data_IF_078600357236
#
_entry.id   IF_078600357236
#
_cell.length_a   1.000
_cell.length_b   1.000
_cell.length_c   1.000
_cell.angle_alpha   90.00
_cell.angle_beta   90.00
_cell.angle_gamma   90.00
#
_symmetry.space_group_name_H-M   'P 1'
#
loop_
_entity.id
_entity.type
_entity.pdbx_description
1 polymer ?
#
# COMPACT_ATOMS: atom_id res chain seq x y z
N UNK A 1 -5.28 -13.81 4.29
CA UNK A 1 -3.97 -13.41 3.74
C UNK A 1 -3.38 -14.20 2.82
N UNK A 2 -3.24 -13.91 1.64
CA UNK A 2 -2.47 -14.07 0.25
C UNK A 2 -1.31 -14.73 0.66
N UNK A 3 -1.01 -15.80 0.56
CA UNK A 3 0.64 -16.34 0.63
C UNK A 3 1.10 -17.21 1.22
N UNK A 4 -0.64 -17.20 2.79
CA UNK A 4 0.10 -18.25 3.63
C UNK A 4 -0.66 -19.61 3.92
N UNK A 5 0.11 -20.10 3.71
CA UNK A 5 -0.45 -22.10 3.96
C UNK A 5 -0.71 -22.27 5.07
N UNK A 6 -1.20 -23.24 5.25
CA UNK A 6 -1.68 -23.74 7.02
C UNK A 6 0.07 -24.02 7.82
N UNK A 7 0.51 -24.33 7.10
CA UNK A 7 2.08 -24.51 8.14
C UNK A 7 2.74 -23.50 8.35
N UNK A 8 2.44 -22.60 7.84
CA UNK A 8 3.03 -21.14 8.57
C UNK A 8 1.95 -20.58 9.19
N UNK A 9 0.58 -20.20 8.94
CA UNK A 9 -0.14 -19.68 9.73
C UNK A 9 -0.19 -20.87 10.98
N UNK A 10 -0.16 -21.74 11.25
CA UNK A 10 0.10 -22.58 12.48
C UNK A 10 1.32 -21.79 13.65
N UNK A 11 2.88 -21.95 12.60
CA UNK A 11 3.97 -21.77 13.16
C UNK A 11 3.68 -19.87 13.49
N UNK A 12 3.29 -19.22 12.79
CA UNK A 12 2.35 -17.63 13.27
C UNK A 12 1.63 -17.54 14.84
N UNK A 13 0.78 -18.56 14.35
CA UNK A 13 0.28 -18.85 15.88
C UNK A 13 1.05 -19.01 17.22
N UNK A 14 1.53 -19.91 17.38
CA UNK A 14 2.21 -20.64 18.08
C UNK A 14 3.47 -19.34 18.35
N UNK A 15 4.07 -18.67 17.44
CA UNK A 15 4.79 -17.69 18.11
C UNK A 15 3.96 -16.47 18.22
N UNK A 16 2.62 -15.97 18.31
CA UNK A 16 1.95 -15.14 19.22
C UNK A 16 1.74 -15.52 20.37
N UNK A 17 1.74 -16.84 20.16
CA UNK A 17 1.12 -17.42 21.97
C UNK A 17 2.33 -16.94 23.05
N UNK A 18 3.78 -17.37 21.98
CA UNK A 18 4.39 -17.32 22.83
C UNK A 18 5.43 -16.50 23.60
N UNK A 19 4.94 -15.43 22.76
CA UNK A 19 5.21 -13.65 22.98
C UNK A 19 4.52 -13.35 24.33
N UNK A 20 5.09 -11.68 24.85
CA UNK A 20 4.34 -11.22 25.96
C UNK A 20 3.13 -10.62 25.54
N UNK A 21 2.05 -10.59 26.57
CA UNK A 21 1.08 -9.94 26.10
C UNK A 21 0.99 -8.91 25.90
N UNK A 22 1.81 -8.13 26.00
CA UNK A 22 2.13 -6.60 25.84
C UNK A 22 2.92 -6.76 24.23
N UNK A 23 3.62 -7.16 23.50
CA UNK A 23 3.68 -7.72 22.32
C UNK A 23 2.77 -7.67 21.23
N UNK A 24 1.58 -9.61 21.63
CA UNK A 24 0.09 -9.59 21.08
C UNK A 24 -0.28 -8.50 20.92
N UNK A 25 -0.43 -7.60 21.87
CA UNK A 25 -1.48 -6.34 22.31
C UNK A 25 -0.77 -5.53 20.59
N UNK A 26 0.33 -5.01 21.14
CA UNK A 26 0.86 -3.97 20.37
C UNK A 26 0.47 -4.55 18.72
N UNK A 27 0.86 -5.57 18.42
CA UNK A 27 0.64 -6.01 16.88
C UNK A 27 -0.97 -5.82 16.35
N UNK A 28 -1.56 -6.19 17.32
CA UNK A 28 -3.49 -6.04 17.35
C UNK A 28 -4.04 -4.76 16.76
N UNK A 29 -3.12 -3.74 17.79
CA UNK A 29 -3.02 -2.69 18.09
C UNK A 29 -3.08 -1.86 16.27
N UNK A 30 -1.63 -1.89 16.15
CA UNK A 30 -0.76 -2.30 14.94
C UNK A 30 -1.71 -2.48 13.40
N UNK A 31 -2.14 -3.29 13.47
CA UNK A 31 -3.24 -4.07 12.26
C UNK A 31 -4.40 -2.81 12.29
N UNK A 32 -5.23 -2.93 13.47
CA UNK A 32 -6.28 -2.16 13.57
C UNK A 32 -6.08 -0.44 12.89
N UNK A 33 -5.20 0.34 13.39
CA UNK A 33 -4.80 1.45 13.27
C UNK A 33 -4.34 1.66 11.68
N UNK A 34 -3.44 0.75 11.22
CA UNK A 34 -3.53 0.69 10.06
C UNK A 34 -4.44 0.74 8.97
N UNK A 35 -5.20 -0.28 9.39
CA UNK A 35 -6.47 0.22 8.86
C UNK A 35 -7.42 1.14 8.68
N UNK A 36 -7.43 1.93 10.04
CA UNK A 36 -8.50 2.84 10.27
C UNK A 36 -7.69 4.48 9.77
N UNK A 37 -6.24 4.48 9.79
CA UNK A 37 -5.57 5.80 9.64
C UNK A 37 -5.23 5.55 7.87
N UNK A 38 -4.96 4.34 7.22
CA UNK A 38 -4.90 4.42 5.85
C UNK A 38 -5.77 4.70 5.36
N UNK A 39 -5.43 5.90 3.87
CA UNK A 39 -6.21 6.14 3.26
C UNK A 39 -5.65 6.73 1.95
N UNK A 40 -6.31 7.11 1.29
CA UNK A 40 -6.09 7.15 -0.74
C UNK A 40 -5.67 8.63 -0.68
N UNK A 41 -4.96 9.00 -1.34
CA UNK A 41 -3.85 10.31 -1.84
C UNK A 41 -5.28 11.15 -2.54
N UNK A 42 -5.43 12.66 -2.16
CA UNK A 42 -6.29 13.14 -2.80
C UNK A 42 -6.01 13.50 -4.47
N UNK A 43 -5.02 13.02 -4.52
CA UNK A 43 -3.96 13.87 -5.87
C UNK A 43 -4.06 12.72 -7.09
N UNK A 44 -3.35 11.80 -6.30
CA UNK A 44 -2.70 10.47 -7.07
C UNK A 44 -3.24 9.34 -6.66
N UNK A 45 -3.91 9.30 -5.45
CA UNK A 45 -4.68 8.00 -5.58
C UNK A 45 -3.52 6.80 -4.71
N UNK A 46 -2.22 7.34 -4.09
CA UNK A 46 -1.20 6.37 -3.80
C UNK A 46 -1.92 6.37 -2.09
N UNK A 47 -1.43 5.24 -1.05
CA UNK A 47 -1.87 4.99 0.08
C UNK A 47 -0.74 5.86 0.95
N UNK A 48 -1.53 6.39 1.86
CA UNK A 48 -1.17 7.43 2.97
C UNK A 48 -2.01 7.82 3.68
N UNK A 49 -1.03 7.79 5.11
CA UNK A 49 -1.91 8.24 6.19
C UNK A 49 -2.56 9.88 6.33
N UNK A 50 -1.92 10.91 5.64
CA UNK A 50 -2.02 12.29 4.87
C UNK A 50 -3.20 12.16 3.86
N UNK A 51 -3.86 13.68 3.86
CA UNK A 51 -4.69 13.70 2.84
C UNK A 51 -3.86 13.85 1.79
N UNK A 52 -3.14 14.31 1.07
CA UNK A 52 -2.19 14.29 0.32
C UNK A 52 0.13 13.60 0.56
N UNK A 53 -0.34 12.48 -0.20
CA UNK A 53 1.35 11.91 0.12
C UNK A 53 2.33 12.55 0.05
N UNK A 54 3.76 11.66 0.47
CA UNK A 54 4.76 12.91 0.62
C UNK A 54 5.75 12.96 -0.92
N UNK A 55 5.23 12.13 -2.14
CA UNK A 55 5.62 11.89 -3.09
C UNK A 55 5.38 13.73 -4.23
N UNK A 56 3.72 14.07 -3.44
CA UNK A 56 2.75 14.72 -4.39
C UNK A 56 3.32 16.18 -3.29
N UNK A 57 3.72 16.36 -1.83
CA UNK A 57 4.08 17.17 -1.23
C UNK A 57 5.34 17.81 -1.61
N UNK A 58 6.14 16.49 -2.09
CA UNK A 58 7.72 17.05 -2.19
C UNK A 58 8.27 17.78 -3.37
N UNK A 59 8.35 19.09 -3.15
CA UNK A 59 8.90 20.17 -4.22
C UNK A 59 10.42 19.70 -5.21
N UNK A 60 10.72 18.23 -4.51
CA UNK A 60 11.78 17.87 -5.55
C UNK A 60 11.40 17.24 -6.54
N UNK A 61 10.27 16.88 -6.75
CA UNK A 61 9.49 16.34 -7.83
C UNK A 61 9.02 16.79 -9.39
N UNK A 62 9.19 16.51 -10.30
CA UNK A 62 9.23 17.16 -11.41
C UNK A 62 7.23 17.00 -11.77
N UNK A 63 6.62 17.86 -11.19
CA UNK A 63 5.16 17.57 -11.43
C UNK A 63 4.16 17.51 -12.77
N UNK A 64 5.30 18.13 -13.85
CA UNK A 64 5.02 18.04 -15.19
C UNK A 64 4.88 16.76 -15.55
N UNK A 65 5.32 15.49 -15.23
CA UNK A 65 5.49 14.08 -15.51
C UNK A 65 4.41 13.28 -14.38
N UNK A 66 4.00 12.62 -15.22
CA UNK A 66 3.32 11.42 -14.34
C UNK A 66 3.18 9.78 -14.65
N UNK A 67 3.15 9.44 -14.04
CA UNK A 67 3.34 7.80 -14.30
C UNK A 67 2.34 7.33 -13.65
N UNK A 68 1.56 6.70 -14.96
CA UNK A 68 0.17 5.79 -14.67
C UNK A 68 0.50 4.57 -13.98
N UNK A 69 0.40 4.23 -12.73
CA UNK A 69 0.11 2.65 -12.26
C UNK A 69 -0.98 1.97 -12.04
N UNK A 70 -0.77 0.52 -11.91
CA UNK A 70 -2.15 0.01 -11.86
C UNK A 70 -2.46 0.01 -10.40
N UNK A 71 -1.43 -0.37 -9.45
CA UNK A 71 -1.47 -0.48 -7.72
C UNK A 71 -0.25 -0.04 -7.22
N UNK A 72 -0.48 0.43 -6.11
CA UNK A 72 0.35 0.72 -4.67
C UNK A 72 1.51 0.20 -4.97
N UNK A 73 1.84 -0.95 -5.23
CA UNK A 73 2.49 -2.00 -5.27
C UNK A 73 3.66 -1.73 -6.58
N UNK A 74 3.39 -1.02 -7.74
CA UNK A 74 4.01 -0.98 -8.95
C UNK A 74 4.92 0.30 -8.39
N UNK A 75 4.10 1.36 -7.77
CA UNK A 75 4.53 2.60 -7.12
C UNK A 75 5.90 2.45 -6.52
N UNK A 76 5.45 1.42 -5.38
CA UNK A 76 6.74 0.97 -4.54
C UNK A 76 7.72 0.23 -5.02
N UNK A 77 8.00 -0.39 -6.30
CA UNK A 77 8.57 -0.92 -7.03
C UNK A 77 9.25 0.12 -7.72
N UNK A 78 8.56 0.75 -8.42
CA UNK A 78 9.27 1.94 -9.30
C UNK A 78 10.30 3.08 -8.35
N UNK A 79 9.56 3.02 -7.33
CA UNK A 79 10.10 4.35 -6.06
C UNK A 79 11.60 3.56 -5.42
N UNK A 80 11.84 2.63 -5.26
CA UNK A 80 12.79 1.65 -4.75
C UNK A 80 13.66 1.96 -5.95
N UNK A 81 13.65 2.06 -7.23
CA UNK A 81 14.84 1.88 -8.04
C UNK A 81 15.55 3.60 -7.76
N UNK A 82 14.99 4.80 -7.31
CA UNK A 82 15.33 6.13 -7.10
C UNK A 82 15.57 6.77 -7.96
N UNK A 83 15.22 6.24 -9.70
CA UNK A 83 15.19 6.76 -10.74
C UNK A 83 14.58 7.92 -11.28
N UNK A 84 13.32 7.38 -10.87
CA UNK A 84 12.44 8.08 -10.98
C UNK A 84 12.05 9.54 -10.05
N UNK A 85 12.16 10.70 -10.93
CA UNK A 85 12.09 12.10 -10.14
C UNK A 85 10.46 12.45 -10.36
N UNK A 86 9.41 11.74 -11.51
CA UNK A 86 8.36 12.68 -11.42
C UNK A 86 7.34 12.57 -10.11
N UNK A 87 5.83 12.19 -10.63
CA UNK A 87 4.62 12.18 -9.28
C UNK A 87 4.08 10.91 -10.34
N UNK A 88 3.11 10.20 -9.81
CA UNK A 88 2.43 9.23 -9.89
C UNK A 88 1.08 9.37 -9.86
N UNK A 89 0.32 8.50 -10.40
CA UNK A 89 -1.73 8.39 -10.47
C UNK A 89 -1.57 6.35 -10.41
N UNK A 90 -2.47 6.62 -9.31
CA UNK A 90 -2.80 4.95 -9.47
C UNK A 90 -3.95 4.43 -9.50
N UNK A 91 -4.75 3.76 -10.70
CA UNK A 91 -5.37 3.41 -11.12
C UNK A 91 -6.16 2.64 -10.03
N UNK A 92 -6.15 1.41 -8.96
CA UNK A 92 -6.78 0.67 -8.21
C UNK A 92 -7.20 -0.62 -9.53
N UNK A 93 -6.50 -0.47 -10.24
CA UNK A 93 -6.84 -1.88 -10.93
C UNK A 93 -6.42 -1.56 -12.90
N UNK A 94 -6.49 -2.69 -13.13
CA UNK A 94 -6.83 -2.72 -14.75
C UNK A 94 -7.73 -2.60 -14.97
N UNK A 95 -8.16 -2.18 -16.66
CA UNK A 95 -9.71 -3.06 -17.25
C UNK A 95 -9.78 -4.29 -17.90
N UNK A 96 -10.45 -5.26 -17.35
CA UNK A 96 -10.69 -6.80 -17.41
C UNK A 96 -11.39 -6.61 -17.87
N UNK A 97 -12.32 -6.76 -19.17
CA UNK A 97 -13.60 -6.95 -19.97
C UNK A 97 -14.16 -8.45 -19.34
N UNK A 98 -13.36 -9.88 -19.60
CA UNK A 98 -13.41 -10.65 -19.07
C UNK A 98 -14.10 -11.21 -17.87
N UNK A 99 -13.07 -9.92 -16.80
CA UNK A 99 -14.10 -10.38 -15.30
C UNK A 99 -14.82 -8.79 -15.38
N UNK A 100 -15.62 -8.59 -16.10
CA UNK A 100 -16.62 -7.49 -16.38
C UNK A 100 -16.32 -6.25 -16.02
N UNK A 101 -14.98 -5.82 -15.70
CA UNK A 101 -13.93 -4.44 -14.92
C UNK A 101 -13.98 -3.30 -16.50
N UNK A 102 -15.37 -2.43 -16.62
CA UNK A 102 -14.90 -1.83 -17.56
C UNK A 102 -14.42 -0.09 -17.26
N UNK A 103 -13.33 0.36 -17.84
CA UNK A 103 -13.57 1.85 -17.32
C UNK A 103 -14.81 2.97 -17.27
N UNK A 104 -15.23 3.29 -16.08
CA UNK A 104 -16.46 3.92 -15.39
C UNK A 104 -17.02 4.69 -16.58
#
# INVERSE_FOLDING_TARGET
MPGIGPKTAQRLAFYILKNSLENATNLAKAIIEAKEKIKYCSICGNITDKDICEICQSANRDKSIICVVEGVKDLIALERTGEYKGVYHVLEGAISPLDGIEPG
#
